data_IF_369425375435
#
_entry.id   IF_369425375435
#
_cell.length_a   1.000
_cell.length_b   1.000
_cell.length_c   1.000
_cell.angle_alpha   90.00
_cell.angle_beta   90.00
_cell.angle_gamma   90.00
#
_symmetry.space_group_name_H-M   'P 1'
#
loop_
_entity.id
_entity.type
_entity.pdbx_description
1 polymer ?
#
# COMPACT_ATOMS: atom_id res chain seq x y z
N UNK A 1 10.56 4.25 2.04
CA UNK A 1 9.31 3.66 1.00
C UNK A 1 8.75 3.48 -0.35
N UNK A 2 8.20 4.79 -0.98
CA UNK A 2 7.63 5.40 -1.98
C UNK A 2 9.14 5.07 -3.02
N UNK A 3 10.03 5.56 -3.05
CA UNK A 3 11.18 5.34 -3.84
C UNK A 3 11.61 3.76 -4.05
N UNK A 4 11.43 2.76 -2.69
CA UNK A 4 12.06 1.64 -2.64
C UNK A 4 10.38 0.74 -3.85
N UNK A 5 9.50 1.29 -4.02
CA UNK A 5 8.80 0.30 -4.43
C UNK A 5 8.46 1.29 -6.31
N UNK A 6 9.10 2.20 -5.98
CA UNK A 6 9.64 2.75 -7.77
C UNK A 6 10.24 2.07 -8.45
N UNK A 7 11.68 1.96 -7.35
CA UNK A 7 12.84 1.25 -7.94
C UNK A 7 12.49 0.08 -7.86
N UNK A 8 11.94 -1.08 -7.05
CA UNK A 8 11.37 -2.12 -7.49
C UNK A 8 10.29 -2.66 -8.27
N UNK A 9 9.21 -1.41 -9.06
CA UNK A 9 8.42 -1.29 -10.26
C UNK A 9 9.31 -1.08 -11.35
N UNK A 10 9.89 -0.30 -11.59
CA UNK A 10 11.23 0.03 -12.44
C UNK A 10 11.98 -1.36 -12.93
N UNK A 11 12.89 -1.68 -11.88
CA UNK A 11 13.78 -3.16 -11.84
C UNK A 11 12.73 -4.40 -12.35
N UNK A 12 11.31 -4.45 -12.22
CA UNK A 12 10.01 -5.96 -12.46
C UNK A 12 9.84 -5.12 -14.08
N UNK A 13 9.81 -4.14 -14.25
CA UNK A 13 9.76 -3.68 -15.52
C UNK A 13 11.01 -4.29 -16.31
N UNK A 14 12.14 -3.60 -16.10
CA UNK A 14 13.56 -4.43 -16.94
C UNK A 14 13.63 -5.22 -16.83
N UNK A 15 13.60 -6.30 -16.00
CA UNK A 15 13.72 -7.22 -16.07
C UNK A 15 12.91 -8.31 -16.61
N UNK A 16 11.54 -7.62 -16.57
CA UNK A 16 10.45 -8.96 -17.67
C UNK A 16 10.47 -7.90 -18.57
N UNK A 17 11.11 -7.41 -19.73
CA UNK A 17 11.59 -6.96 -21.02
C UNK A 17 11.88 -8.28 -21.68
N UNK A 18 12.57 -8.98 -21.12
CA UNK A 18 13.27 -10.29 -22.01
C UNK A 18 12.76 -11.85 -21.29
N UNK A 19 12.05 -11.95 -20.42
CA UNK A 19 11.34 -13.02 -20.14
C UNK A 19 10.05 -13.49 -20.16
N UNK A 20 9.00 -14.52 -20.36
CA UNK A 20 7.80 -14.74 -20.78
C UNK A 20 7.25 -14.69 -18.86
N UNK A 21 6.38 -14.10 -19.02
CA UNK A 21 5.63 -14.06 -17.94
C UNK A 21 5.54 -14.49 -16.47
N UNK A 22 5.20 -16.00 -16.55
CA UNK A 22 5.54 -16.71 -15.74
C UNK A 22 7.14 -16.93 -15.28
N UNK A 23 8.02 -16.67 -16.19
CA UNK A 23 9.79 -16.92 -15.43
C UNK A 23 10.09 -15.28 -14.75
N UNK A 24 9.38 -14.46 -15.68
CA UNK A 24 10.03 -13.23 -14.79
C UNK A 24 9.12 -13.09 -13.30
N UNK A 25 7.88 -13.40 -13.28
CA UNK A 25 7.45 -13.68 -11.90
C UNK A 25 8.19 -14.14 -10.38
N UNK A 26 8.61 -15.57 -11.82
CA UNK A 26 9.69 -16.32 -10.27
C UNK A 26 10.98 -15.82 -10.25
N UNK A 27 11.47 -15.14 -10.81
CA UNK A 27 12.65 -14.46 -10.85
C UNK A 27 12.67 -12.58 -9.72
N UNK A 28 11.48 -12.34 -10.59
CA UNK A 28 11.53 -11.00 -9.47
C UNK A 28 10.86 -11.14 -8.07
N UNK A 29 10.03 -12.43 -7.84
CA UNK A 29 9.44 -12.12 -6.32
C UNK A 29 10.67 -13.40 -5.54
N UNK A 30 10.91 -13.87 -6.20
CA UNK A 30 12.35 -14.88 -5.26
C UNK A 30 13.33 -13.35 -4.75
N UNK A 31 13.51 -12.52 -5.39
CA UNK A 31 14.79 -11.65 -5.37
C UNK A 31 14.10 -10.18 -4.44
N UNK A 32 12.95 -9.62 -4.85
CA UNK A 32 12.43 -8.08 -4.62
C UNK A 32 11.53 -8.47 -3.00
N UNK A 33 10.74 -9.59 -2.82
CA UNK A 33 8.99 -9.84 -2.30
C UNK A 33 9.84 -10.02 -0.59
N UNK A 34 11.18 -10.58 -0.40
CA UNK A 34 11.79 -9.96 0.77
C UNK A 34 12.40 -8.93 1.08
N UNK A 35 12.96 -8.01 -0.15
CA UNK A 35 13.32 -6.84 0.26
C UNK A 35 12.05 -5.81 0.29
N UNK A 36 11.04 -5.74 -0.56
CA UNK A 36 9.79 -4.99 -0.03
C UNK A 36 9.50 -5.72 1.29
N UNK A 37 8.98 -6.63 1.69
CA UNK A 37 8.31 -6.70 3.20
C UNK A 37 9.49 -6.40 4.24
N UNK A 38 10.78 -6.91 4.43
CA UNK A 38 11.92 -5.81 5.37
C UNK A 38 11.41 -4.37 5.36
N UNK A 39 12.16 -4.12 3.93
CA UNK A 39 12.21 -1.95 4.11
C UNK A 39 10.78 -1.75 4.31
N UNK A 40 9.88 -2.35 4.13
CA UNK A 40 8.50 -2.29 4.43
C UNK A 40 7.88 -1.98 6.40
N UNK A 41 8.63 -3.22 6.32
CA UNK A 41 8.40 -3.15 8.00
C UNK A 41 9.45 -1.77 8.63
N UNK A 42 10.85 -1.97 8.67
CA UNK A 42 11.24 -0.87 8.75
C UNK A 42 11.14 0.44 8.78
N UNK A 43 9.77 1.05 7.25
CA UNK A 43 9.65 2.13 7.09
C UNK A 43 8.00 2.37 7.83
N UNK A 44 7.71 1.32 8.57
CA UNK A 44 5.96 1.26 9.22
C UNK A 44 5.05 0.78 8.68
N UNK A 45 5.23 0.16 7.45
CA UNK A 45 4.40 -0.26 6.17
C UNK A 45 4.66 -1.57 6.50
N UNK A 46 3.29 -2.22 6.85
CA UNK A 46 3.66 -3.59 6.70
C UNK A 46 2.07 -4.27 6.06
N UNK A 47 3.11 -5.13 4.84
CA UNK A 47 2.16 -5.52 3.54
C UNK A 47 1.63 -6.91 3.26
N UNK A 48 0.76 -7.27 3.19
CA UNK A 48 0.53 -8.93 3.37
C UNK A 48 1.22 -9.33 1.92
N UNK A 49 2.07 -10.55 2.28
CA UNK A 49 3.00 -11.26 1.51
C UNK A 49 2.63 -11.47 -0.01
N UNK A 50 1.11 -11.44 -0.13
CA UNK A 50 0.48 -11.48 -1.31
C UNK A 50 0.04 -10.39 -1.83
N UNK A 51 0.21 -9.03 -1.81
CA UNK A 51 0.36 -7.89 -2.27
C UNK A 51 1.22 -7.62 -2.69
N UNK A 52 2.75 -8.16 -2.02
CA UNK A 52 3.86 -7.99 -2.69
C UNK A 52 3.88 -9.34 -3.66
N UNK A 53 3.78 -10.05 -3.56
CA UNK A 53 3.80 -11.09 -4.87
C UNK A 53 2.75 -10.66 -6.01
N UNK A 54 1.48 -9.67 -5.57
CA UNK A 54 0.79 -8.97 -7.21
C UNK A 54 1.45 -7.71 -7.28
N UNK A 55 2.00 -7.44 -6.53
CA UNK A 55 2.73 -6.13 -7.00
C UNK A 55 3.50 -6.09 -7.99
N UNK A 56 4.83 -7.88 -7.58
CA UNK A 56 5.88 -7.72 -8.70
C UNK A 56 5.28 -8.39 -9.68
N UNK A 57 4.21 -9.11 -9.45
CA UNK A 57 3.38 -9.83 -11.04
C UNK A 57 2.85 -8.96 -11.93
N UNK A 58 1.72 -7.51 -11.16
CA UNK A 58 1.39 -6.97 -12.10
C UNK A 58 2.47 -5.79 -12.69
N UNK A 59 3.42 -5.46 -12.36
CA UNK A 59 4.64 -5.18 -13.26
C UNK A 59 5.30 -6.03 -13.95
N UNK A 60 5.18 -7.20 -13.45
CA UNK A 60 5.61 -8.02 -14.47
C UNK A 60 5.34 -8.53 -15.82
N UNK A 61 3.33 -8.19 -15.84
CA UNK A 61 3.04 -8.82 -16.89
C UNK A 61 2.89 -6.80 -17.35
N UNK A 62 3.09 -5.72 -16.77
CA UNK A 62 3.21 -4.51 -17.64
C UNK A 62 4.56 -4.01 -18.18
N UNK A 63 5.55 -5.12 -17.96
CA UNK A 63 6.85 -4.93 -19.03
C UNK A 63 6.59 -5.58 -20.21
N UNK A 64 5.49 -6.24 -20.41
CA UNK A 64 4.82 -6.87 -21.89
C UNK A 64 4.40 -5.91 -22.94
N UNK A 65 3.77 -4.74 -21.93
CA UNK A 65 2.79 -4.01 -22.68
C UNK A 65 3.76 -2.56 -23.11
N UNK A 66 4.98 -2.54 -22.49
CA UNK A 66 5.98 -1.65 -22.53
C UNK A 66 6.75 -1.55 -23.48
N UNK A 67 6.99 -0.12 -24.30
CA UNK A 67 7.98 -0.50 -25.59
C UNK A 67 9.16 -0.29 -24.73
N UNK A 68 10.27 -1.49 -25.48
CA UNK A 68 9.75 -1.64 -26.55
C UNK A 68 9.52 -3.08 -26.83
N UNK A 69 8.98 -3.88 -25.70
CA UNK A 69 8.35 -4.67 -26.05
C UNK A 69 7.06 -4.88 -26.70
N UNK A 70 6.22 -4.28 -26.35
CA UNK A 70 4.79 -4.23 -26.92
C UNK A 70 4.14 -5.41 -27.63
N UNK A 71 4.07 -6.53 -27.67
CA UNK A 71 3.91 -7.42 -28.31
C UNK A 71 2.53 -7.83 -29.37
N UNK A 72 1.78 -7.20 -28.26
CA UNK A 72 -0.13 -7.16 -28.65
C UNK A 72 0.19 -5.51 -29.37
N UNK A 73 0.12 -4.74 -29.14
CA UNK A 73 0.20 -3.85 -29.81
C UNK A 73 1.02 -3.62 -31.21
N UNK A 74 2.22 -4.01 -31.39
CA UNK A 74 2.98 -4.35 -32.46
C UNK A 74 2.52 -5.00 -33.28
N UNK A 75 1.88 -6.48 -32.97
CA UNK A 75 0.99 -7.29 -33.86
C UNK A 75 -0.38 -6.59 -34.60
N UNK A 76 -1.24 -5.22 -33.68
CA UNK A 76 -2.07 -4.68 -34.09
C UNK A 76 -1.68 -3.64 -34.98
N UNK A 77 -0.65 -3.10 -34.84
CA UNK A 77 0.38 -2.24 -35.92
C UNK A 77 0.57 -2.61 -36.92
N UNK A 78 0.87 -3.76 -37.45
CA UNK A 78 0.75 -4.35 -38.21
C UNK A 78 -0.40 -4.65 -39.38
N UNK A 79 -1.53 -5.65 -38.25
CA UNK A 79 -2.78 -5.21 -38.60
C UNK A 79 -3.23 -3.85 -39.21
N UNK A 80 -3.22 -2.81 -38.74
CA UNK A 80 -4.19 -1.25 -39.22
C UNK A 80 -3.04 -1.00 -39.93
N UNK A 81 -1.38 -1.21 -40.59
CA UNK A 81 -0.90 -0.23 -41.02
C UNK A 81 -0.18 0.89 -40.65
N UNK A 82 -0.52 0.91 -39.22
CA UNK A 82 0.39 1.79 -37.92
C UNK A 82 1.93 1.73 -37.60
N UNK A 83 2.53 3.01 -37.12
CA UNK A 83 4.03 2.70 -36.75
C UNK A 83 3.82 1.85 -35.19
N UNK A 84 4.67 0.66 -34.94
CA UNK A 84 4.77 -0.22 -34.17
C UNK A 84 4.91 0.26 -32.71
N UNK A 85 6.07 0.99 -33.06
CA UNK A 85 6.87 2.11 -31.78
C UNK A 85 5.20 2.88 -31.21
N UNK A 86 4.77 3.69 -32.18
CA UNK A 86 4.30 4.81 -31.70
C UNK A 86 2.81 4.30 -31.34
N UNK A 87 2.52 3.25 -31.74
CA UNK A 87 1.01 2.34 -31.15
C UNK A 87 1.28 1.86 -29.96
N UNK A 88 2.44 1.09 -29.91
CA UNK A 88 2.90 0.67 -28.44
C UNK A 88 2.95 1.65 -27.09
N UNK A 89 3.48 3.30 -27.74
CA UNK A 89 3.31 3.89 -26.68
C UNK A 89 1.82 4.52 -26.40
N UNK A 90 1.21 4.80 -27.10
CA UNK A 90 -0.16 5.13 -27.60
C UNK A 90 -0.61 3.89 -25.92
N UNK A 91 -0.68 2.31 -26.55
CA UNK A 91 -1.24 1.50 -25.61
C UNK A 91 -0.74 2.05 -24.33
N UNK A 92 0.71 1.86 -24.05
CA UNK A 92 1.13 2.23 -23.08
C UNK A 92 0.82 3.58 -21.77
N UNK A 93 0.32 4.19 -22.53
CA UNK A 93 -0.02 5.49 -21.79
C UNK A 93 -1.47 5.08 -21.67
N UNK A 94 -2.17 4.33 -22.52
CA UNK A 94 -3.74 3.89 -22.50
C UNK A 94 -3.71 2.87 -20.93
N UNK A 95 -2.78 1.92 -20.97
CA UNK A 95 -2.88 1.29 -19.37
C UNK A 95 -2.37 1.90 -18.52
N UNK A 96 -2.15 3.08 -18.21
CA UNK A 96 -1.30 4.10 -16.73
C UNK A 96 -1.62 3.37 -15.99
N UNK A 97 -3.31 3.40 -15.99
CA UNK A 97 -4.09 2.98 -14.93
C UNK A 97 -3.80 1.63 -14.20
N UNK A 98 -3.29 0.74 -15.08
CA UNK A 98 -3.01 -0.38 -14.23
C UNK A 98 -1.54 -0.10 -13.70
N UNK A 99 -0.74 0.66 -14.26
CA UNK A 99 0.67 1.15 -13.08
C UNK A 99 0.25 1.61 -11.78
N UNK A 100 -0.88 2.47 -11.74
CA UNK A 100 -1.05 3.13 -10.72
C UNK A 100 -1.55 2.13 -9.30
N UNK A 101 -2.17 1.01 -9.96
CA UNK A 101 -2.96 0.18 -9.24
C UNK A 101 -2.26 -0.58 -8.12
N UNK A 102 -0.85 -0.98 -8.68
CA UNK A 102 -0.24 -1.78 -7.73
C UNK A 102 -0.01 -1.01 -6.64
N UNK A 103 0.80 0.73 -6.55
CA UNK A 103 0.93 1.62 -5.75
C UNK A 103 -0.35 1.85 -4.83
N UNK A 104 -1.16 1.50 -5.19
CA UNK A 104 -2.56 1.87 -4.43
C UNK A 104 -2.82 0.59 -4.01
N UNK A 105 -2.83 -0.89 -4.22
CA UNK A 105 -3.36 -1.89 -3.60
C UNK A 105 -2.20 -1.90 -1.88
N UNK A 106 -0.94 -1.49 -2.15
CA UNK A 106 0.51 -2.35 -1.79
C UNK A 106 0.06 -1.34 -0.21
N UNK A 107 -0.88 0.04 -0.32
CA UNK A 107 -0.97 1.02 1.24
C UNK A 107 -2.68 0.61 1.48
N UNK A 108 -3.56 0.62 0.22
CA UNK A 108 -4.97 -0.31 0.53
C UNK A 108 -5.01 -1.36 0.33
N UNK A 109 -5.21 -2.32 1.14
CA UNK A 109 -5.42 -4.02 0.89
C UNK A 109 -7.01 -4.51 1.05
N UNK A 110 -7.80 -3.59 1.31
CA UNK A 110 -9.01 -3.31 1.01
C UNK A 110 -9.82 -3.97 -0.52
N UNK A 111 -8.36 -3.67 -1.25
CA UNK A 111 -8.79 -3.25 -2.69
C UNK A 111 -8.23 -4.76 -3.45
N UNK A 112 -7.76 -5.84 -2.82
CA UNK A 112 -7.39 -7.10 -2.79
C UNK A 112 -8.89 -7.99 -1.47
N UNK A 113 -9.33 -7.66 -1.22
CA UNK A 113 -10.61 -8.01 -0.43
C UNK A 113 -9.63 -9.03 1.09
N UNK A 114 -9.03 -8.40 1.24
CA UNK A 114 -7.92 -8.85 2.73
C UNK A 114 -9.00 -8.45 3.42
N UNK A 115 -9.38 -9.13 4.97
CA UNK A 115 -10.09 -8.69 6.42
C UNK A 115 -11.20 -7.84 5.60
N UNK A 116 -12.05 -8.35 4.79
CA UNK A 116 -12.98 -7.35 4.16
C UNK A 116 -14.37 -7.93 4.67
N UNK A 117 -15.56 -7.40 5.21
CA UNK A 117 -16.65 -7.86 5.38
C UNK A 117 -17.24 -7.73 3.86
N UNK A 118 -18.65 -8.71 3.76
CA UNK A 118 -19.19 -8.36 2.20
C UNK A 118 -20.05 -6.95 1.91
N UNK A 119 -20.31 -6.12 3.11
CA UNK A 119 -21.14 -5.04 3.03
C UNK A 119 -19.91 -3.71 2.85
N UNK A 120 -18.46 -3.99 3.13
CA UNK A 120 -17.57 -3.19 2.53
C UNK A 120 -16.64 -3.63 1.40
N UNK A 121 -16.67 -4.74 1.13
CA UNK A 121 -16.14 -5.40 -0.43
C UNK A 121 -17.11 -4.79 -1.49
N UNK A 122 -18.16 -4.60 -1.34
CA UNK A 122 -19.26 -4.02 -2.55
C UNK A 122 -19.13 -2.58 -2.49
N UNK A 123 -18.87 -2.14 -1.11
CA UNK A 123 -18.45 -0.86 -1.21
C UNK A 123 -17.08 -0.27 -1.97
N UNK A 124 -15.85 -1.17 -1.53
CA UNK A 124 -15.11 -1.36 -2.41
C UNK A 124 -15.23 -1.51 -3.96
N UNK A 125 -15.79 -2.55 -3.89
CA UNK A 125 -15.92 -2.63 -5.53
C UNK A 125 -16.69 -1.13 -6.43
N UNK A 126 -17.69 -0.73 -5.71
CA UNK A 126 -18.28 0.50 -5.70
C UNK A 126 -17.32 1.63 -6.29
N UNK A 127 -16.43 1.99 -5.15
CA UNK A 127 -15.76 3.05 -5.04
C UNK A 127 -14.80 2.54 -5.76
N UNK A 128 -14.17 1.99 -6.46
CA UNK A 128 -12.34 1.33 -6.76
C UNK A 128 -13.08 1.43 -8.40
N UNK A 129 -14.46 1.35 -8.68
CA UNK A 129 -14.77 1.33 -9.65
C UNK A 129 -14.95 2.63 -10.90
N UNK A 130 -15.89 3.56 -9.43
CA UNK A 130 -15.27 5.14 -9.74
C UNK A 130 -14.27 5.92 -9.60
N UNK A 131 -13.11 5.60 -8.62
CA UNK A 131 -12.10 5.82 -8.71
C UNK A 131 -10.92 5.82 -10.43
N UNK A 132 -11.12 3.92 -10.63
CA UNK A 132 -11.02 3.76 -11.67
C UNK A 132 -11.44 4.50 -13.31
N UNK A 133 -12.53 4.89 -13.37
CA UNK A 133 -13.36 5.51 -14.32
C UNK A 133 -12.90 7.32 -14.53
N UNK A 134 -12.94 7.67 -12.99
CA UNK A 134 -12.21 8.97 -12.68
C UNK A 134 -10.82 8.89 -13.07
N UNK A 135 -10.01 8.38 -12.63
CA UNK A 135 -8.49 8.36 -12.99
C UNK A 135 -8.36 8.46 -13.96
N UNK A 136 -8.79 7.35 -15.29
CA UNK A 136 -8.78 7.07 -16.78
C UNK A 136 -9.09 8.66 -17.25
N UNK A 137 -10.06 9.02 -16.75
CA UNK A 137 -11.26 10.68 -17.39
C UNK A 137 -9.86 12.03 -16.96
N UNK A 138 -9.36 11.70 -16.00
CA UNK A 138 -8.24 12.79 -15.37
C UNK A 138 -6.76 12.90 -16.86
N UNK A 139 -6.25 11.88 -16.54
CA UNK A 139 -5.09 10.82 -17.74
C UNK A 139 -5.52 11.09 -19.26
N UNK A 140 -6.60 10.47 -19.70
CA UNK A 140 -7.01 10.78 -20.78
C UNK A 140 -7.63 12.33 -21.32
N UNK A 141 -7.59 13.45 -20.51
CA UNK A 141 -7.90 14.89 -20.49
C UNK A 141 -9.33 14.71 -21.01
N UNK A 142 -10.21 13.96 -21.01
CA UNK A 142 -11.72 13.81 -21.20
C UNK A 142 -12.48 13.28 -20.01
N UNK A 143 -13.57 14.20 -19.85
CA UNK A 143 -14.93 13.27 -18.64
C UNK A 143 -16.21 13.55 -19.57
N UNK A 144 -16.42 14.48 -19.05
CA UNK A 144 -18.30 15.10 -20.24
C UNK A 144 -17.64 15.83 -21.31
N UNK A 145 -16.57 16.74 -21.21
CA UNK A 145 -16.02 17.48 -22.26
C UNK A 145 -14.48 17.23 -22.04
N UNK A 146 -13.79 17.83 -23.05
CA UNK A 146 -12.30 17.77 -23.27
C UNK A 146 -12.12 18.85 -21.83
N UNK A 147 -11.12 18.51 -20.69
CA UNK A 147 -11.10 19.13 -19.39
C UNK A 147 -9.54 19.74 -19.96
N UNK A 148 -9.73 20.92 -19.41
CA UNK A 148 -8.74 21.40 -18.94
C UNK A 148 -7.72 20.83 -18.02
N UNK A 149 -6.31 21.75 -18.08
CA UNK A 149 -5.32 20.93 -17.37
C UNK A 149 -5.78 20.55 -15.80
N UNK A 150 -6.25 21.68 -15.30
CA UNK A 150 -6.53 21.65 -13.82
C UNK A 150 -7.73 20.87 -13.37
N UNK A 151 -8.60 20.45 -14.15
CA UNK A 151 -9.53 19.54 -14.09
C UNK A 151 -9.03 18.07 -14.27
N UNK A 152 -8.51 17.84 -15.00
CA UNK A 152 -7.26 16.75 -15.40
C UNK A 152 -6.64 16.39 -13.85
N UNK A 153 -5.83 17.37 -13.53
CA UNK A 153 -5.69 17.26 -12.36
C UNK A 153 -6.08 17.05 -11.17
N UNK A 154 -7.08 17.48 -11.12
CA UNK A 154 -8.15 17.36 -10.08
C UNK A 154 -9.08 16.39 -9.89
N UNK A 155 -9.07 15.25 -11.20
CA UNK A 155 -9.65 14.27 -11.18
C UNK A 155 -9.03 13.27 -11.04
N UNK A 156 -7.70 13.54 -11.11
CA UNK A 156 -6.46 12.50 -11.08
C UNK A 156 -6.75 12.57 -9.29
N UNK A 157 -6.40 13.62 -8.28
CA UNK A 157 -6.27 13.64 -7.10
C UNK A 157 -7.93 13.30 -6.14
N UNK A 158 -9.00 13.70 -7.14
CA UNK A 158 -10.60 12.71 -6.57
C UNK A 158 -10.27 11.50 -7.04
N UNK A 159 -9.61 10.62 -7.62
CA UNK A 159 -9.01 9.36 -7.79
C UNK A 159 -8.40 8.38 -7.05
N UNK A 160 -7.40 9.71 -6.23
CA UNK A 160 -6.47 9.40 -5.56
C UNK A 160 -7.13 8.87 -4.11
N UNK A 161 -8.30 9.83 -3.87
CA UNK A 161 -8.61 10.36 -2.29
C UNK A 161 -9.77 8.78 -1.98
N UNK A 162 -10.48 8.59 -3.96
CA UNK A 162 -11.07 7.54 -3.67
C UNK A 162 -10.62 6.29 -3.25
N UNK A 163 -9.11 5.87 -4.01
CA UNK A 163 -8.30 4.79 -3.44
C UNK A 163 -7.35 5.04 -2.37
N UNK A 164 -7.10 6.14 -1.57
CA UNK A 164 -6.50 6.02 -0.35
C UNK A 164 -7.25 6.93 0.36
N UNK A 165 -8.64 6.78 1.04
CA UNK A 165 -9.85 7.22 1.65
C UNK A 165 -8.44 7.68 3.11
N UNK A 166 -7.81 6.63 3.49
CA UNK A 166 -7.08 6.29 4.59
C UNK A 166 -5.83 7.48 4.85
N UNK A 167 -4.82 7.90 3.81
CA UNK A 167 -4.15 8.99 3.56
C UNK A 167 -4.63 10.31 4.09
N UNK A 168 -5.97 10.70 3.62
CA UNK A 168 -6.80 11.79 3.86
C UNK A 168 -7.04 11.61 5.13
N UNK A 169 -7.44 10.44 5.27
CA UNK A 169 -8.14 10.56 7.01
C UNK A 169 -7.38 10.50 8.26
N UNK A 170 -5.97 10.38 7.92
CA UNK A 170 -4.80 10.08 8.89
C UNK A 170 -4.01 11.28 8.87
N UNK A 171 -4.30 11.94 8.50
CA UNK A 171 -3.77 13.53 8.53
C UNK A 171 -4.93 14.57 8.78
N UNK A 172 -6.07 14.47 8.78
CA UNK A 172 -7.25 14.88 9.53
C UNK A 172 -7.06 14.45 10.88
N UNK A 173 -6.69 13.38 11.04
CA UNK A 173 -6.77 12.45 12.74
C UNK A 173 -6.26 11.01 12.62
N UNK A 174 -4.36 11.01 13.26
CA UNK A 174 -3.81 9.67 13.45
C UNK A 174 -4.72 8.73 13.70
N UNK A 175 -4.68 7.41 12.83
CA UNK A 175 -4.41 6.27 13.39
C UNK A 175 -4.33 5.93 14.90
N UNK A 176 -2.53 5.99 14.87
CA UNK A 176 -2.21 5.90 16.00
C UNK A 176 -1.98 6.89 17.31
N UNK A 177 -2.22 6.63 18.37
CA UNK A 177 -1.60 7.53 19.35
C UNK A 177 -0.51 6.84 20.06
N UNK A 178 0.70 7.56 20.22
CA UNK A 178 1.93 7.02 21.08
C UNK A 178 1.76 7.56 22.42
N UNK A 179 2.18 5.76 22.84
CA UNK A 179 2.22 5.36 24.00
C UNK A 179 3.54 4.45 25.07
N UNK A 180 3.94 5.32 25.96
CA UNK A 180 4.98 4.67 26.55
C UNK A 180 5.19 3.26 26.91
N UNK A 181 6.11 2.55 26.22
CA UNK A 181 6.54 0.98 26.31
C UNK A 181 6.12 0.44 27.45
N UNK A 182 6.02 1.23 28.41
CA UNK A 182 5.83 0.66 29.97
C UNK A 182 4.35 0.33 30.29
N UNK A 183 3.56 1.12 29.32
CA UNK A 183 1.81 1.01 28.86
C UNK A 183 1.69 -0.05 28.07
N UNK A 184 2.65 -0.94 27.63
CA UNK A 184 2.02 -1.32 26.66
C UNK A 184 0.93 -2.78 26.55
N UNK A 185 1.27 -3.42 27.77
CA UNK A 185 0.13 -4.13 28.42
C UNK A 185 -1.03 -4.03 28.49
N UNK A 186 -0.93 -2.60 29.08
CA UNK A 186 -1.91 -1.98 29.67
C UNK A 186 -3.05 -1.28 28.36
N UNK A 187 -2.11 -0.72 27.16
CA UNK A 187 -2.65 -0.35 26.18
C UNK A 187 -3.36 -1.69 24.80
N UNK A 188 -2.53 -2.51 25.45
CA UNK A 188 -3.10 -3.78 24.55
C UNK A 188 -4.50 -4.57 25.69
N UNK A 189 -4.65 -4.47 26.55
CA UNK A 189 -5.89 -4.78 27.57
C UNK A 189 -7.20 -3.88 27.03
N UNK A 190 -6.73 -2.36 26.52
CA UNK A 190 -7.53 -1.54 26.40
C UNK A 190 -8.31 -1.53 24.88
N UNK A 191 -7.61 -1.99 24.03
CA UNK A 191 -7.82 -2.11 23.18
C UNK A 191 -9.08 -3.08 22.57
N UNK A 192 -9.96 -2.58 21.33
CA UNK A 192 -11.02 -4.00 20.94
C UNK A 192 -10.10 -4.97 20.53
N UNK A 193 -11.05 -5.76 20.07
CA UNK A 193 -11.19 -7.12 19.25
C UNK A 193 -10.81 -6.65 17.87
N UNK A 194 -9.59 -7.03 17.24
CA UNK A 194 -9.42 -6.70 15.46
C UNK A 194 -8.60 -5.43 15.30
N UNK A 195 -8.60 -4.26 16.27
CA UNK A 195 -7.75 -3.36 16.55
C UNK A 195 -6.07 -3.85 16.06
N UNK A 196 -5.57 -2.93 15.70
CA UNK A 196 -3.85 -3.55 15.63
C UNK A 196 -2.76 -2.43 16.66
N UNK A 197 -2.32 -2.75 17.22
CA UNK A 197 -0.88 -2.48 17.94
C UNK A 197 0.32 -2.01 16.98
N UNK A 198 1.10 -1.09 16.61
CA UNK A 198 2.44 -1.31 16.65
C UNK A 198 3.47 -0.89 17.53
N UNK A 199 4.48 -2.15 17.68
CA UNK A 199 6.10 -2.17 18.33
C UNK A 199 6.98 -1.25 17.52
N UNK A 200 7.52 -0.39 17.86
CA UNK A 200 8.89 -0.08 17.34
C UNK A 200 10.08 -0.66 18.15
N UNK A 201 10.53 -2.00 17.54
CA UNK A 201 11.64 -2.74 18.26
C UNK A 201 12.79 -1.93 17.79
N UNK A 202 13.85 -1.97 18.81
CA UNK A 202 14.91 -0.92 18.39
C UNK A 202 16.33 -2.13 19.06
N UNK A 203 17.55 -1.99 18.44
CA UNK A 203 18.55 -3.13 19.28
C UNK A 203 19.34 -3.17 18.25
N UNK A 204 20.42 -3.65 18.83
CA UNK A 204 21.80 -4.42 17.29
C UNK A 204 21.28 -5.24 16.67
N UNK A 205 21.92 -5.02 15.48
CA UNK A 205 21.91 -5.83 14.11
C UNK A 205 22.64 -7.45 14.62
N UNK A 206 22.55 -8.63 14.21
CA UNK A 206 23.38 -9.67 14.91
C UNK A 206 24.67 -9.64 13.99
N UNK A 207 24.61 -9.63 12.27
CA UNK A 207 25.73 -9.69 11.30
C UNK A 207 26.97 -7.99 11.73
N UNK A 208 26.10 -6.92 11.99
CA UNK A 208 26.90 -5.95 11.98
C UNK A 208 27.26 -5.04 13.21
N UNK A 209 26.41 -5.55 13.90
CA UNK A 209 26.47 -4.78 15.26
C UNK A 209 25.83 -3.40 15.40
N UNK A 210 25.24 -3.08 14.38
CA UNK A 210 24.70 -1.51 14.44
C UNK A 210 22.99 -1.19 14.90
N UNK A 211 23.13 -0.60 15.12
CA UNK A 211 21.22 -0.57 15.88
C UNK A 211 20.77 -0.14 15.09
N UNK A 212 19.64 -0.91 14.72
CA UNK A 212 18.62 -1.19 13.76
C UNK A 212 17.56 -1.08 14.74
N UNK A 213 16.28 -0.23 13.82
CA UNK A 213 14.67 -0.33 13.90
C UNK A 213 13.83 -1.47 13.06
N UNK A 214 12.91 -1.87 13.90
CA UNK A 214 11.44 -2.71 12.69
C UNK A 214 10.77 -2.71 13.70
N UNK A 215 9.27 -2.63 12.72
CA UNK A 215 7.87 -2.48 13.62
C UNK A 215 7.26 -3.82 13.19
N UNK A 216 6.61 -4.21 14.52
CA UNK A 216 5.79 -5.31 14.56
C UNK A 216 4.16 -5.12 14.60
N UNK A 217 3.43 -5.56 13.66
CA UNK A 217 1.93 -5.43 14.05
C UNK A 217 1.40 -6.62 14.97
N UNK A 218 0.60 -6.45 16.37
CA UNK A 218 -0.16 -7.26 16.69
C UNK A 218 -1.36 -6.71 16.39
N UNK A 219 -2.16 -7.72 15.84
CA UNK A 219 -3.88 -8.07 15.61
C UNK A 219 -3.96 -8.13 17.06
N UNK A 220 -4.95 -7.53 17.71
CA UNK A 220 -5.77 -7.34 19.02
C UNK A 220 -6.27 -8.93 19.16
N UNK A 221 -6.58 -9.74 19.80
CA UNK A 221 -7.40 -11.08 19.65
C UNK A 221 -7.95 -11.31 20.73
N UNK A 222 -8.65 -11.94 21.04
CA UNK A 222 -9.46 -12.12 22.47
C UNK A 222 -8.74 -12.82 23.72
N UNK A 223 -9.31 -12.07 24.79
CA UNK A 223 -8.65 -12.26 25.83
C UNK A 223 -8.19 -10.56 27.02
N UNK A 224 -7.26 -11.28 28.10
CA UNK A 224 -6.97 -10.22 29.02
C UNK A 224 -5.27 -9.12 27.75
N UNK A 225 -4.79 -8.76 28.81
CA UNK A 225 -3.59 -8.15 27.71
C UNK A 225 -2.56 -8.66 27.92
N UNK A 226 -2.33 -9.58 29.39
CA UNK A 226 -1.78 -10.98 29.76
C UNK A 226 -1.29 -11.48 28.52
N UNK A 227 -2.46 -12.03 28.74
CA UNK A 227 -3.06 -13.69 27.60
C UNK A 227 -2.56 -13.08 26.14
N UNK A 228 -2.78 -12.19 26.02
CA UNK A 228 -2.58 -11.47 24.28
C UNK A 228 -1.30 -11.30 24.10
N UNK A 229 -0.14 -10.78 25.48
CA UNK A 229 0.76 -10.92 25.24
C UNK A 229 1.66 -12.02 24.83
N UNK A 230 1.36 -13.09 26.16
CA UNK A 230 1.73 -14.24 25.70
C UNK A 230 1.48 -15.34 24.63
N UNK A 231 0.81 -14.38 24.03
CA UNK A 231 0.23 -15.48 22.74
C UNK A 231 1.04 -15.06 21.49
N UNK A 232 1.27 -13.67 21.67
CA UNK A 232 2.47 -13.14 20.51
C UNK A 232 3.82 -13.97 21.00
N UNK A 233 3.86 -14.37 22.15
CA UNK A 233 5.31 -15.30 22.25
C UNK A 233 6.68 -14.18 22.73
N UNK A 234 6.12 -12.70 22.98
CA UNK A 234 6.84 -12.01 23.55
C UNK A 234 7.19 -11.89 25.35
N UNK A 235 8.32 -12.04 25.45
CA UNK A 235 8.72 -11.55 26.81
C UNK A 235 9.25 -9.94 26.81
N UNK A 236 8.83 -9.68 27.82
CA UNK A 236 8.81 -8.50 28.02
C UNK A 236 9.71 -8.08 29.76
N UNK A 237 10.84 -7.52 29.56
CA UNK A 237 11.73 -7.24 30.94
C UNK A 237 11.66 -5.72 31.20
N UNK A 238 10.78 -5.13 31.91
CA UNK A 238 10.44 -3.52 32.31
C UNK A 238 11.88 -3.43 32.71
N UNK A 239 13.12 -2.77 32.97
CA UNK A 239 14.31 -2.46 33.94
C UNK A 239 14.68 -0.90 32.99
N UNK A 240 15.18 -0.16 34.42
CA UNK A 240 15.10 1.39 34.25
C UNK A 240 14.95 2.06 33.20
N UNK A 241 13.73 2.01 33.46
CA UNK A 241 12.48 2.77 32.69
C UNK A 241 12.44 2.69 31.04
N UNK A 242 13.43 1.52 30.36
CA UNK A 242 13.13 0.62 29.39
C UNK A 242 12.47 -0.78 29.54
N UNK A 243 11.85 -1.26 28.16
CA UNK A 243 11.29 -2.55 28.02
C UNK A 243 12.19 -2.98 27.00
N UNK A 244 12.86 -3.80 27.92
CA UNK A 244 14.07 -4.86 27.04
C UNK A 244 13.12 -6.50 27.03
N UNK A 245 13.33 -6.76 25.48
CA UNK A 245 12.49 -7.97 25.20
C UNK A 245 13.33 -8.72 25.24
N UNK A 246 13.53 -10.21 25.90
CA UNK A 246 13.90 -11.60 25.23
C UNK A 246 13.82 -11.92 23.96
N UNK A 247 14.78 -12.84 23.21
CA UNK A 247 14.24 -13.64 22.55
C UNK A 247 13.39 -14.84 21.85
N UNK A 248 12.57 -13.76 20.99
CA UNK A 248 10.88 -15.17 20.93
C UNK A 248 11.27 -16.36 20.89
N UNK A 249 10.52 -17.02 21.56
CA UNK A 249 10.45 -18.55 21.32
C UNK A 249 10.67 -18.94 19.76
N UNK A 250 11.34 -20.49 19.03
CA UNK A 250 11.05 -20.60 18.00
C UNK A 250 9.74 -21.21 17.63
N UNK A 251 9.39 -20.55 16.34
CA UNK A 251 8.24 -20.44 15.74
C UNK A 251 6.94 -19.64 16.23
N UNK A 252 7.42 -18.75 17.20
CA UNK A 252 6.45 -17.69 17.96
C UNK A 252 6.22 -16.80 16.67
N UNK A 253 4.96 -16.20 16.36
CA UNK A 253 4.78 -15.11 15.45
C UNK A 253 5.71 -14.20 15.24
N UNK A 254 6.72 -13.65 15.87
CA UNK A 254 7.32 -12.74 15.36
C UNK A 254 8.73 -13.68 15.15
N UNK A 255 9.08 -14.59 15.53
CA UNK A 255 10.58 -15.06 15.75
C UNK A 255 11.11 -14.75 14.48
N UNK A 256 10.54 -14.60 13.42
CA UNK A 256 11.56 -14.71 11.59
C UNK A 256 11.66 -12.92 11.62
N UNK A 257 10.70 -12.40 12.13
CA UNK A 257 10.68 -10.69 11.81
C UNK A 257 11.78 -10.27 13.12
N UNK A 258 12.36 -11.04 14.16
CA UNK A 258 13.30 -10.69 14.91
C UNK A 258 14.26 -11.67 14.72
N UNK A 259 14.76 -12.29 14.11
CA UNK A 259 15.72 -13.68 13.90
C UNK A 259 16.98 -12.86 13.80
N UNK A 260 17.30 -11.70 13.46
CA UNK A 260 18.32 -10.26 12.76
C UNK A 260 18.65 -9.85 14.20
N UNK A 261 18.35 -9.63 14.93
CA UNK A 261 18.30 -8.84 16.09
C UNK A 261 19.86 -9.39 16.96
N UNK A 262 20.29 -8.98 17.56
CA UNK A 262 21.14 -9.72 18.90
C UNK A 262 20.74 -9.65 19.76
N UNK A 263 20.05 -10.21 20.17
CA UNK A 263 19.16 -10.66 21.85
C UNK A 263 20.66 -10.48 23.20
N UNK A 264 21.81 -11.20 22.43
CA UNK A 264 22.71 -11.63 23.81
C UNK A 264 24.40 -10.74 23.91
N UNK A 265 24.01 -9.59 22.88
CA UNK A 265 25.23 -8.07 22.99
C UNK A 265 24.96 -7.74 24.18
N UNK A 266 25.83 -6.81 23.96
CA UNK A 266 25.80 -5.37 24.77
C UNK A 266 24.51 -4.82 25.69
N UNK A 267 24.15 -3.91 24.31
CA UNK A 267 23.11 -3.73 24.15
C UNK A 267 21.57 -4.65 23.66
N UNK A 268 21.08 -4.39 24.88
CA UNK A 268 19.37 -5.02 24.90
C UNK A 268 18.45 -4.21 23.60
N UNK A 269 18.00 -5.70 23.13
CA UNK A 269 16.76 -5.36 22.27
C UNK A 269 15.57 -4.69 23.12
N UNK A 270 14.68 -3.77 22.42
CA UNK A 270 14.38 -2.86 23.47
C UNK A 270 12.62 -2.42 22.69
N UNK A 271 11.72 -2.27 23.27
CA UNK A 271 10.53 -1.64 23.00
C UNK A 271 11.01 0.10 22.74
N UNK A 272 11.39 0.73 21.44
CA UNK A 272 11.68 1.64 21.33
C UNK A 272 10.00 2.98 21.43
N UNK A 273 9.03 2.44 20.97
CA UNK A 273 7.75 3.04 20.84
C UNK A 273 6.58 1.99 20.68
N UNK A 274 5.66 2.55 21.69
CA UNK A 274 4.00 1.52 21.18
C UNK A 274 3.26 2.38 20.95
N UNK A 275 2.83 1.63 19.32
CA UNK A 275 1.56 2.94 18.74
C UNK A 275 0.22 2.34 18.88
N UNK A 276 -0.55 2.57 20.14
CA UNK A 276 -1.73 1.88 20.48
C UNK A 276 -2.83 2.44 19.52
N UNK A 277 -3.75 2.14 19.45
CA UNK A 277 -5.30 2.60 18.27
C UNK A 277 -6.17 4.12 18.81
N UNK A 278 -6.00 4.96 17.72
CA UNK A 278 -6.70 5.62 18.13
C UNK A 278 -8.13 5.99 17.81
N UNK A 279 -9.33 6.47 18.80
CA UNK A 279 -10.84 6.28 18.04
C UNK A 279 -10.96 7.41 16.45
N UNK A 280 -10.10 6.80 15.37
CA UNK A 280 -10.48 7.59 14.52
C UNK A 280 -11.47 7.36 13.77
N UNK A 281 -12.09 8.17 12.81
CA UNK A 281 -13.46 8.31 12.06
C UNK A 281 -13.21 7.31 10.95
N UNK A 282 -14.19 6.55 10.00
CA UNK A 282 -14.18 5.70 9.69
C UNK A 282 -13.63 6.53 8.33
N UNK A 283 -12.72 5.42 7.42
CA UNK A 283 -12.35 6.41 6.41
C UNK A 283 -12.76 6.98 5.31
N UNK A 284 -13.94 6.14 5.17
CA UNK A 284 -14.95 6.51 3.98
C UNK A 284 -15.95 7.95 3.99
N UNK A 285 -15.37 8.47 5.48
CA UNK A 285 -16.03 9.69 5.26
C UNK A 285 -15.74 10.71 4.49
N UNK A 286 -14.08 10.71 3.51
CA UNK A 286 -13.60 11.11 2.83
C UNK A 286 -13.88 10.86 1.39
N UNK A 287 -15.00 9.93 1.32
CA UNK A 287 -15.87 9.39 0.22
C UNK A 287 -16.46 10.45 -0.56
N UNK A 288 -17.27 11.06 0.73
CA UNK A 288 -18.19 12.15 0.36
C UNK A 288 -17.86 13.49 0.14
N UNK A 289 -16.65 14.32 0.35
CA UNK A 289 -16.22 15.20 -0.37
C UNK A 289 -15.68 15.21 -1.49
N UNK A 290 -14.75 13.57 -1.86
CA UNK A 290 -14.51 13.58 -3.09
C UNK A 290 -15.09 13.28 -4.20
N UNK A 291 -16.68 12.81 -4.05
CA UNK A 291 -17.92 12.91 -4.64
C UNK A 291 -18.48 14.50 -5.15
N UNK A 292 -18.34 14.98 -4.07
CA UNK A 292 -19.07 16.05 -4.16
C UNK A 292 -18.07 17.25 -4.95
N UNK A 293 -16.90 17.30 -4.65
CA UNK A 293 -15.75 17.77 -6.15
C UNK A 293 -16.20 17.27 -7.50
N UNK A 294 -16.14 15.69 -7.32
CA UNK A 294 -16.46 15.07 -8.78
C UNK A 294 -17.95 15.74 -9.66
N UNK A 295 -18.78 15.75 -8.57
CA UNK A 295 -20.09 16.44 -9.10
C UNK A 295 -19.98 17.66 -9.72
N UNK A 296 -18.98 18.81 -8.38
CA UNK A 296 -19.24 20.32 -9.13
C UNK A 296 -18.11 20.25 -10.33
N UNK A 297 -17.10 19.55 -10.86
CA UNK A 297 -16.56 19.22 -11.94
C UNK A 297 -17.02 18.96 -13.07
N UNK A 298 -18.01 17.86 -13.24
CA UNK A 298 -19.20 17.58 -13.64
C UNK A 298 -20.26 18.80 -13.95
N UNK A 299 -20.59 19.50 -13.53
CA UNK A 299 -21.12 20.50 -13.22
C UNK A 299 -20.70 22.06 -14.02
N UNK A 300 -19.15 22.29 -13.95
CA UNK A 300 -18.71 23.07 -14.82
C UNK A 300 -18.34 22.52 -15.62
N UNK A 301 -18.14 21.45 -16.58
CA UNK A 301 -17.76 20.87 -17.45
C UNK A 301 -19.29 21.01 -18.19
N UNK A 302 -20.50 20.45 -17.40
CA UNK A 302 -21.74 20.53 -18.33
C UNK A 302 -22.58 21.74 -18.96
N UNK A 303 -21.92 23.03 -18.07
CA UNK A 303 -22.33 24.27 -18.25
C UNK A 303 -21.61 25.02 -18.97
N UNK A 304 -20.13 24.31 -19.59
CA UNK A 304 -19.64 24.67 -20.84
C UNK A 304 -20.17 23.88 -22.00
N UNK A 305 -20.60 22.66 -21.59
CA UNK A 305 -21.30 22.26 -22.84
C UNK A 305 -22.62 23.03 -23.42
N UNK A 306 -23.45 23.44 -22.79
CA UNK A 306 -24.53 24.24 -22.88
C UNK A 306 -24.15 25.63 -23.73
N UNK A 307 -22.93 25.95 -23.21
CA UNK A 307 -22.58 27.12 -23.90
C UNK A 307 -21.77 27.10 -25.22
N UNK A 308 -21.64 25.75 -25.56
CA UNK A 308 -20.91 25.91 -26.57
C UNK A 308 -21.59 25.30 -28.08
N UNK A 309 -23.00 25.23 -27.49
CA UNK A 309 -23.73 24.55 -28.71
C UNK A 309 -23.66 23.05 -29.23
N UNK A 310 -22.84 22.42 -28.37
CA UNK A 310 -22.53 21.25 -28.79
C UNK A 310 -23.55 19.65 -28.16
N UNK A 311 -23.88 19.19 -29.21
CA UNK A 311 -24.94 18.62 -28.34
C UNK A 311 -24.77 16.88 -27.67
N UNK A 312 -25.33 17.28 -26.36
CA UNK A 312 -24.65 16.45 -25.11
C UNK A 312 -24.80 14.77 -25.67
#
# INVERSE_FOLDING_TARGET
LILMLVMVGLLSLILGMGLPTTANYIVVSSLMAGVVVELGAQSGLIVPLIAVHLFVFYFGIMADVTPPVGLASFAAAAVSGGDAIKTGFVAFFYSLRTVALPFVFIFNTDLLLIDVTWVQGILVFITASIAILVFTAGTMGWFLTKSRVYESVALVLIAFMLFRPDFVMDRIQPPFQQVEPSAFTEALGNAAEGDEIRLVVSGPDFDTGDNKETTLVLSVGAGSGEERLANFGLLLLPEDGVVKMDEPSFGSAFSDSLSSFDFYGDDPVQIASVQAPSNQMAKEWVFIPALIFLAFIAFLQRARISRQGVPA
#
